data_IF_477504227622
#
_entry.id   IF_477504227622
#
_cell.length_a   1.000
_cell.length_b   1.000
_cell.length_c   1.000
_cell.angle_alpha   90.00
_cell.angle_beta   90.00
_cell.angle_gamma   90.00
#
_symmetry.space_group_name_H-M   'P 1'
#
loop_
_entity.id
_entity.type
_entity.pdbx_description
1 polymer ?
#
# COMPACT_ATOMS: atom_id res chain seq x y z
N UNK A 1 6.27 22.68 -9.51
CA UNK A 1 5.86 22.43 -7.92
C UNK A 1 6.01 20.74 -8.10
N UNK A 2 6.35 20.46 -6.51
CA UNK A 2 6.06 18.91 -6.39
C UNK A 2 4.67 18.29 -6.51
N UNK A 3 4.12 18.80 -7.68
CA UNK A 3 3.24 17.53 -8.15
C UNK A 3 3.59 16.77 -9.29
N UNK A 4 2.38 15.73 -9.32
CA UNK A 4 2.73 14.98 -10.23
C UNK A 4 2.41 15.33 -11.67
N UNK A 5 3.22 15.75 -12.73
CA UNK A 5 2.57 15.66 -14.27
C UNK A 5 1.69 14.99 -14.79
N UNK A 6 0.20 14.70 -14.89
CA UNK A 6 -0.33 13.44 -15.46
C UNK A 6 -0.65 13.32 -16.49
N UNK A 7 -0.52 12.39 -17.16
CA UNK A 7 -0.83 12.44 -19.00
C UNK A 7 -2.67 12.87 -18.96
N UNK A 8 -3.25 11.71 -18.04
CA UNK A 8 -4.68 11.58 -17.91
C UNK A 8 -4.67 12.56 -17.15
N UNK A 9 -5.71 13.71 -17.69
CA UNK A 9 -6.42 15.11 -16.93
C UNK A 9 -7.44 14.47 -16.23
N UNK A 10 -7.12 15.27 -14.49
CA UNK A 10 -8.18 15.25 -13.59
C UNK A 10 -9.40 14.97 -13.95
N UNK A 11 -10.39 14.52 -14.34
CA UNK A 11 -11.66 14.36 -14.85
C UNK A 11 -13.12 15.46 -13.85
N UNK A 12 -12.77 14.55 -12.42
CA UNK A 12 -13.43 14.97 -11.05
C UNK A 12 -13.05 16.00 -10.34
N UNK A 13 -13.84 16.50 -9.43
CA UNK A 13 -13.91 17.32 -8.32
C UNK A 13 -13.62 16.21 -6.82
N UNK A 14 -13.25 16.50 -6.20
CA UNK A 14 -12.66 16.39 -4.76
C UNK A 14 -13.20 17.30 -3.75
N UNK A 15 -13.33 16.56 -2.81
CA UNK A 15 -13.19 16.97 -1.13
C UNK A 15 -11.35 16.59 -0.50
N UNK A 16 -11.03 17.85 -0.21
CA UNK A 16 -9.82 16.98 0.60
C UNK A 16 -9.63 17.30 2.01
N UNK A 17 -8.95 16.51 2.36
CA UNK A 17 -8.84 16.33 4.15
C UNK A 17 -9.10 14.37 4.43
N UNK A 18 -7.93 14.56 5.10
CA UNK A 18 -7.74 12.93 4.95
C UNK A 18 -8.48 12.68 6.97
N UNK A 19 -9.36 11.63 7.09
CA UNK A 19 -9.98 11.62 8.07
C UNK A 19 -11.05 12.51 8.41
N UNK A 20 -11.42 13.48 7.58
CA UNK A 20 -11.79 14.48 7.51
C UNK A 20 -13.68 14.63 7.59
N UNK A 21 -14.69 15.27 8.21
CA UNK A 21 -15.89 15.06 8.34
C UNK A 21 -16.27 15.48 7.31
N UNK A 22 -16.80 14.67 6.04
CA UNK A 22 -17.39 15.55 4.53
C UNK A 22 -18.52 15.44 4.68
N UNK A 23 -19.08 16.00 4.20
CA UNK A 23 -20.76 16.18 3.96
C UNK A 23 -20.95 16.88 2.21
N UNK A 24 -21.51 16.11 1.30
CA UNK A 24 -21.49 15.67 0.23
C UNK A 24 -22.98 15.66 -0.20
N UNK A 25 -23.70 16.46 -1.93
CA UNK A 25 -24.60 16.26 -2.10
C UNK A 25 -25.03 16.77 -3.31
N UNK A 26 -25.10 15.70 -4.41
CA UNK A 26 -25.63 15.81 -6.09
C UNK A 26 -26.44 16.77 -6.01
N UNK A 27 -27.66 16.53 -5.13
CA UNK A 27 -28.36 17.43 -5.04
C UNK A 27 -29.14 18.51 -4.22
N UNK A 28 -29.03 19.61 -3.70
CA UNK A 28 -28.80 20.58 -3.05
C UNK A 28 -30.23 20.57 -1.95
N UNK A 29 -30.39 20.30 -1.31
CA UNK A 29 -30.97 19.78 -0.15
C UNK A 29 -31.26 18.51 0.50
N UNK A 30 -30.65 17.70 -0.81
CA UNK A 30 -30.41 16.07 0.06
C UNK A 30 -30.31 15.53 1.32
N UNK A 31 -29.36 16.53 1.87
CA UNK A 31 -28.96 16.08 3.34
C UNK A 31 -30.07 17.14 4.31
N UNK A 32 -30.48 15.62 5.15
CA UNK A 32 -31.35 16.34 6.18
C UNK A 32 -30.26 17.20 6.67
N UNK A 33 -31.13 18.22 7.64
CA UNK A 33 -30.77 19.04 8.28
C UNK A 33 -31.15 18.67 9.89
N UNK A 34 -29.95 18.33 10.78
CA UNK A 34 -30.28 18.25 12.75
C UNK A 34 -30.27 17.04 12.60
N UNK A 35 -30.86 16.25 11.53
CA UNK A 35 -30.82 14.51 11.90
C UNK A 35 -30.42 13.70 10.71
N UNK A 36 -30.13 12.46 11.28
CA UNK A 36 -29.46 11.67 10.40
C UNK A 36 -30.50 10.77 10.01
N UNK A 37 -31.78 10.54 10.55
CA UNK A 37 -32.65 9.58 10.56
C UNK A 37 -34.03 10.32 10.63
N UNK A 38 -34.53 11.10 9.55
CA UNK A 38 -35.61 11.94 9.50
C UNK A 38 -37.23 11.18 9.27
N UNK A 39 -38.25 11.19 9.34
CA UNK A 39 -39.37 10.18 9.32
C UNK A 39 -39.43 9.67 7.77
N UNK A 40 -39.39 10.90 7.14
CA UNK A 40 -38.91 11.21 5.51
C UNK A 40 -38.11 11.78 5.16
N UNK A 41 -36.88 11.42 4.42
CA UNK A 41 -35.65 11.87 4.30
C UNK A 41 -35.98 12.31 2.63
N UNK A 42 -35.38 13.83 2.50
CA UNK A 42 -35.67 14.76 1.53
C UNK A 42 -35.90 13.51 0.44
N UNK A 43 -36.56 14.78 -0.69
CA UNK A 43 -36.72 13.78 -1.74
C UNK A 43 -37.31 12.23 -1.94
N UNK A 44 -37.78 11.79 -0.80
CA UNK A 44 -37.81 10.22 -0.44
C UNK A 44 -37.25 9.63 -0.49
N UNK A 45 -35.77 9.68 -0.19
CA UNK A 45 -34.41 8.95 -0.17
C UNK A 45 -34.77 8.16 0.98
N UNK A 46 -33.71 6.88 0.64
CA UNK A 46 -33.44 5.83 1.99
C UNK A 46 -32.30 6.61 2.88
N UNK A 47 -32.19 6.79 4.05
CA UNK A 47 -31.54 6.71 4.69
C UNK A 47 -30.38 5.34 5.33
N UNK A 48 -29.49 5.38 4.75
CA UNK A 48 -28.47 4.19 5.44
C UNK A 48 -27.25 4.52 6.10
N UNK A 49 -27.09 3.20 7.15
CA UNK A 49 -25.55 3.85 7.41
C UNK A 49 -24.98 2.78 7.24
N UNK A 50 -23.16 3.40 6.81
CA UNK A 50 -22.17 2.00 6.71
C UNK A 50 -21.46 2.51 7.68
N UNK A 51 -21.37 1.44 8.69
CA UNK A 51 -20.08 1.80 9.91
C UNK A 51 -19.24 0.83 9.59
N UNK A 52 -18.00 1.38 9.12
CA UNK A 52 -16.51 1.16 9.30
C UNK A 52 -15.84 0.47 10.59
N UNK A 53 -16.06 1.06 11.84
CA UNK A 53 -15.80 0.62 13.03
C UNK A 53 -16.72 0.02 13.63
N UNK A 54 -16.50 -0.43 15.11
CA UNK A 54 -17.36 -0.86 15.99
C UNK A 54 -18.29 0.50 16.59
N UNK A 55 -19.43 0.44 17.00
CA UNK A 55 -20.28 1.28 17.18
C UNK A 55 -19.55 2.23 18.72
N UNK A 56 -18.82 1.66 19.25
CA UNK A 56 -18.51 2.22 20.68
C UNK A 56 -16.69 2.45 20.45
N UNK A 57 -16.24 2.08 19.11
CA UNK A 57 -14.83 2.60 18.85
C UNK A 57 -14.78 4.31 19.26
N UNK A 58 -13.47 4.15 19.81
CA UNK A 58 -13.26 5.50 20.30
C UNK A 58 -13.55 6.46 19.25
N UNK A 59 -13.92 7.83 19.59
CA UNK A 59 -14.51 9.01 18.26
C UNK A 59 -12.99 9.21 17.24
N UNK A 60 -12.33 8.98 17.83
CA UNK A 60 -11.02 9.82 16.86
C UNK A 60 -10.88 8.45 15.88
N UNK A 61 -11.30 7.07 16.27
CA UNK A 61 -10.90 5.98 15.43
C UNK A 61 -12.59 5.72 14.58
N UNK A 62 -13.62 6.31 15.06
CA UNK A 62 -14.54 5.70 14.70
C UNK A 62 -15.20 6.23 13.61
N UNK A 63 -14.71 5.47 12.70
CA UNK A 63 -15.61 5.79 10.49
C UNK A 63 -16.87 4.99 11.12
N UNK A 64 -17.92 6.19 10.09
CA UNK A 64 -18.94 6.12 9.82
C UNK A 64 -19.56 6.22 8.67
N UNK A 65 -20.37 6.52 7.64
CA UNK A 65 -20.71 7.30 6.63
C UNK A 65 -22.41 7.10 6.81
N UNK A 66 -23.49 8.42 6.45
CA UNK A 66 -24.54 8.20 6.31
C UNK A 66 -24.65 8.26 4.89
N UNK A 67 -25.65 7.36 3.91
CA UNK A 67 -25.88 7.50 3.08
C UNK A 67 -27.40 7.85 2.77
N UNK A 68 -27.81 8.85 1.49
CA UNK A 68 -29.04 9.18 1.09
C UNK A 68 -29.29 8.67 0.15
N UNK A 69 -29.88 7.32 -0.32
CA UNK A 69 -29.96 6.90 -1.31
C UNK A 69 -31.47 6.30 -2.36
N UNK A 70 -31.34 6.11 -3.29
CA UNK A 70 -32.48 5.73 -3.84
C UNK A 70 -33.28 5.01 -3.39
N UNK A 71 -32.63 3.76 -3.29
CA UNK A 71 -32.74 2.36 -2.97
C UNK A 71 -31.74 1.69 -1.87
N UNK A 72 -32.45 1.10 -1.22
CA UNK A 72 -31.60 0.40 0.13
C UNK A 72 -30.99 -0.49 -0.46
N UNK A 73 -29.54 -0.48 -0.41
CA UNK A 73 -28.32 -1.53 -0.34
C UNK A 73 -28.63 -2.85 -0.05
N UNK A 74 -29.77 -3.03 0.84
CA UNK A 74 -30.43 -4.45 1.26
C UNK A 74 -31.27 -5.03 -0.06
N UNK A 75 -32.20 -4.12 -0.99
CA UNK A 75 -32.70 -4.88 -1.88
C UNK A 75 -32.09 -5.60 -3.11
N UNK A 76 -31.52 -6.62 -2.47
CA UNK A 76 -30.82 -7.57 -3.57
C UNK A 76 -31.58 -8.93 -3.47
N UNK A 77 -31.12 -9.80 -4.65
CA UNK A 77 -31.50 -11.97 -3.76
C UNK A 77 -30.33 -11.77 -2.99
N UNK A 78 -30.57 -13.13 -2.47
CA UNK A 78 -29.36 -14.38 -1.99
C UNK A 78 -28.45 -14.02 -2.64
N UNK A 79 -27.02 -14.27 -1.82
CA UNK A 79 -25.66 -14.53 -2.48
C UNK A 79 -25.42 -15.63 -2.78
N UNK A 80 -25.22 -16.21 -3.80
CA UNK A 80 -24.69 -17.44 -4.22
C UNK A 80 -23.36 -17.28 -4.50
N UNK A 81 -22.67 -18.33 -4.19
CA UNK A 81 -21.23 -18.83 -4.69
C UNK A 81 -21.03 -18.65 -5.86
N UNK A 82 -19.47 -17.69 -6.16
CA UNK A 82 -19.87 -17.57 -7.66
C UNK A 82 -17.66 -17.78 -8.15
N UNK A 83 -18.08 -18.83 -8.74
CA UNK A 83 -16.63 -19.08 -9.11
C UNK A 83 -15.27 -19.83 -8.57
N UNK A 84 -16.48 -20.31 -7.23
CA UNK A 84 -15.45 -21.00 -5.72
C UNK A 84 -14.45 -21.63 -6.31
N UNK A 85 -14.41 -22.83 -7.72
CA UNK A 85 -13.39 -23.66 -7.85
C UNK A 85 -12.35 -22.63 -8.22
N UNK A 86 -12.31 -21.83 -9.07
CA UNK A 86 -11.37 -21.07 -9.81
C UNK A 86 -11.00 -19.97 -9.24
N UNK A 87 -11.60 -18.89 -8.53
CA UNK A 87 -11.68 -17.76 -7.70
C UNK A 87 -11.37 -17.75 -6.18
N UNK A 88 -11.06 -18.27 -5.78
CA UNK A 88 -10.69 -18.36 -4.44
C UNK A 88 -9.17 -17.68 -3.81
N UNK A 89 -8.58 -16.73 -3.45
CA UNK A 89 -7.73 -15.98 -2.66
C UNK A 89 -7.47 -16.26 -1.42
N UNK A 90 -8.12 -17.21 -0.88
CA UNK A 90 -7.58 -17.61 0.48
C UNK A 90 -7.02 -19.02 0.32
N UNK A 91 -5.58 -19.48 0.46
CA UNK A 91 -4.77 -20.87 -0.51
C UNK A 91 -5.16 -21.84 0.69
N UNK A 92 -5.03 -21.37 1.90
CA UNK A 92 -5.41 -22.44 3.13
C UNK A 92 -6.85 -23.14 3.19
N UNK A 93 -7.75 -22.30 1.83
CA UNK A 93 -9.33 -23.10 1.55
C UNK A 93 -9.30 -24.14 0.56
N UNK A 94 -8.00 -24.16 -0.14
CA UNK A 94 -7.97 -25.03 -1.82
C UNK A 94 -6.38 -25.90 -1.31
N UNK A 95 -7.26 -27.33 -2.08
CA UNK A 95 -6.87 -28.32 -1.96
C UNK A 95 -5.13 -28.38 -2.63
N UNK A 96 -4.31 -28.35 -2.15
CA UNK A 96 -2.79 -28.00 -2.82
C UNK A 96 -2.42 -26.57 -2.86
N UNK A 97 -2.97 -25.54 -2.79
CA UNK A 97 -2.51 -24.43 -2.78
C UNK A 97 -2.52 -23.99 -1.23
N UNK A 98 -1.28 -23.76 -1.17
CA UNK A 98 -0.59 -23.15 -0.08
C UNK A 98 0.02 -21.88 0.04
N UNK A 99 0.19 -21.16 1.32
CA UNK A 99 0.79 -19.89 1.75
C UNK A 99 2.05 -20.75 1.61
N UNK A 100 3.18 -20.60 1.45
CA UNK A 100 5.07 -20.77 1.88
C UNK A 100 5.45 -19.98 2.26
N UNK A 101 5.84 -20.30 3.81
CA UNK A 101 6.66 -19.87 4.30
C UNK A 101 8.12 -19.90 4.00
N UNK A 102 9.20 -19.07 3.62
CA UNK A 102 10.23 -19.28 2.81
C UNK A 102 11.31 -18.34 3.04
N UNK A 103 12.11 -18.87 3.59
CA UNK A 103 13.24 -17.67 4.42
C UNK A 103 14.03 -17.61 3.24
N UNK A 104 14.58 -17.76 2.03
CA UNK A 104 14.83 -17.14 1.39
C UNK A 104 14.22 -15.89 0.74
N UNK A 105 15.46 -15.01 0.25
CA UNK A 105 14.79 -13.68 -0.04
C UNK A 105 14.13 -13.68 -1.75
N UNK A 106 13.34 -13.40 -1.88
CA UNK A 106 12.45 -13.95 -3.48
C UNK A 106 12.44 -12.30 -4.30
N UNK A 107 12.55 -12.45 -5.18
CA UNK A 107 12.59 -11.08 -6.41
C UNK A 107 11.62 -11.41 -7.76
N UNK A 108 10.98 -11.07 -7.98
CA UNK A 108 10.27 -10.93 -9.36
C UNK A 108 10.43 -9.72 -10.17
N UNK A 109 10.61 -10.85 -11.64
CA UNK A 109 10.49 -10.07 -13.02
C UNK A 109 9.03 -8.94 -13.21
N UNK A 110 9.34 -8.07 -13.86
CA UNK A 110 7.54 -7.20 -14.09
C UNK A 110 6.98 -8.52 -14.33
N UNK A 111 5.60 -8.13 -13.57
CA UNK A 111 4.33 -9.09 -13.84
C UNK A 111 3.55 -8.63 -15.28
N UNK A 112 3.26 -9.93 -15.86
CA UNK A 112 2.56 -9.97 -17.17
C UNK A 112 0.92 -8.88 -17.04
N UNK A 113 0.87 -7.82 -18.19
CA UNK A 113 -0.41 -7.42 -18.37
C UNK A 113 -1.70 -8.86 -18.68
N UNK A 114 -2.53 -8.46 -18.41
CA UNK A 114 -3.77 -9.38 -18.99
C UNK A 114 -4.72 -9.07 -19.46
N UNK A 115 -4.86 -8.98 -20.99
CA UNK A 115 -6.11 -7.93 -21.94
C UNK A 115 -7.27 -8.46 -21.91
N UNK A 116 -7.35 -9.89 -21.27
CA UNK A 116 -8.27 -11.20 -21.17
C UNK A 116 -9.72 -10.69 -20.03
N UNK A 117 -9.39 -10.17 -19.29
CA UNK A 117 -9.96 -10.51 -18.09
C UNK A 117 -9.81 -9.11 -17.47
N UNK A 118 -11.26 -8.37 -16.73
CA UNK A 118 -11.57 -7.64 -15.89
C UNK A 118 -10.90 -7.08 -14.76
N UNK A 119 -11.41 -6.39 -13.98
CA UNK A 119 -10.74 -5.73 -12.54
C UNK A 119 -10.88 -6.98 -11.60
N UNK A 120 -12.18 -7.68 -11.85
CA UNK A 120 -11.87 -9.30 -10.36
C UNK A 120 -11.56 -9.88 -10.82
N UNK A 121 -11.08 -10.28 -11.90
CA UNK A 121 -10.86 -11.82 -12.45
C UNK A 121 -9.17 -11.50 -12.36
N UNK A 122 -8.50 -10.08 -12.46
CA UNK A 122 -7.57 -10.13 -13.17
C UNK A 122 -6.71 -10.06 -11.34
N UNK A 123 -7.31 -10.18 -10.20
CA UNK A 123 -6.60 -9.67 -8.98
C UNK A 123 -5.87 -11.67 -8.95
N UNK A 124 -4.68 -10.82 -8.43
CA UNK A 124 -3.52 -11.85 -8.07
C UNK A 124 -3.14 -11.97 -6.73
N UNK A 125 -3.22 -12.89 -5.78
CA UNK A 125 -2.95 -13.28 -4.39
C UNK A 125 -1.54 -13.80 -4.69
N UNK A 126 -0.43 -12.52 -4.85
CA UNK A 126 0.77 -13.57 -4.44
C UNK A 126 1.29 -13.26 -3.25
N UNK A 127 1.30 -12.77 -1.98
CA UNK A 127 1.75 -12.65 -0.99
C UNK A 127 0.89 -12.63 0.23
N UNK A 128 1.06 -12.84 1.65
CA UNK A 128 -0.02 -12.57 2.68
C UNK A 128 0.45 -13.51 3.43
N UNK A 129 -0.63 -12.73 4.87
CA UNK A 129 -0.33 -13.99 6.21
C UNK A 129 -1.85 -13.21 7.14
N UNK A 130 -2.20 -14.72 7.60
CA UNK A 130 -3.45 -13.64 8.30
C UNK A 130 -4.62 -14.24 7.91
N UNK A 131 -5.64 -14.34 8.20
CA UNK A 131 -7.11 -14.95 8.22
C UNK A 131 -8.41 -13.76 7.86
N UNK A 132 -8.73 -13.63 6.74
CA UNK A 132 -9.74 -12.63 6.26
C UNK A 132 -10.99 -12.82 7.53
N UNK A 133 -11.55 -13.58 7.61
CA UNK A 133 -12.81 -14.63 8.36
C UNK A 133 -12.38 -13.85 9.69
N UNK A 134 -11.54 -13.85 10.15
CA UNK A 134 -11.00 -13.60 11.71
C UNK A 134 -10.44 -11.36 11.68
N UNK A 135 -10.35 -11.22 10.40
CA UNK A 135 -10.27 -9.88 9.91
C UNK A 135 -8.92 -9.20 10.86
N UNK A 136 -7.95 -10.39 10.43
CA UNK A 136 -6.25 -10.32 11.11
C UNK A 136 -5.62 -10.68 9.86
N UNK A 137 -4.46 -9.77 9.82
CA UNK A 137 -3.32 -9.81 8.61
C UNK A 137 -3.32 -8.79 7.58
N UNK A 138 -3.00 -9.43 6.33
CA UNK A 138 -3.09 -8.59 5.65
C UNK A 138 -2.61 -9.75 3.79
N UNK A 139 -2.94 -8.84 2.52
CA UNK A 139 -3.57 -9.48 1.43
C UNK A 139 -2.09 -8.69 0.36
N UNK A 140 -1.66 -9.42 -0.18
CA UNK A 140 -0.56 -8.89 -1.44
C UNK A 140 -0.79 -9.42 -2.59
N UNK A 141 -1.72 -8.32 -3.70
CA UNK A 141 -2.13 -8.77 -4.75
C UNK A 141 -1.05 -7.87 -5.86
N UNK A 142 -1.39 -8.42 -7.17
CA UNK A 142 -1.04 -7.98 -8.16
C UNK A 142 -2.05 -8.42 -9.45
N UNK A 143 -3.05 -7.00 -9.63
CA UNK A 143 -3.48 -6.82 -10.39
C UNK A 143 -3.66 -6.51 -11.88
N UNK A 144 -3.81 -7.75 -12.93
CA UNK A 144 -3.52 -7.11 -14.14
C UNK A 144 -4.90 -7.43 -15.20
N UNK A 145 -5.51 -6.27 -16.09
CA UNK A 145 -6.91 -6.43 -16.85
C UNK A 145 -6.37 -5.57 -17.71
N UNK A 146 -7.33 -6.09 -18.88
CA UNK A 146 -7.79 -5.59 -20.06
C UNK A 146 -9.45 -4.99 -20.40
N UNK A 147 -10.17 -5.24 -19.70
CA UNK A 147 -11.71 -5.47 -19.92
C UNK A 147 -12.28 -4.45 -18.21
N UNK A 148 -12.66 -3.60 -19.04
CA UNK A 148 -13.74 -2.63 -17.91
C UNK A 148 -14.36 -3.96 -16.91
N UNK A 149 -14.77 -3.82 -16.04
CA UNK A 149 -15.72 -4.71 -15.29
C UNK A 149 -16.92 -4.20 -16.31
N UNK A 150 -17.79 -5.43 -16.57
CA UNK A 150 -19.39 -4.99 -17.07
C UNK A 150 -20.57 -3.75 -16.39
N UNK A 151 -21.04 -3.38 -17.46
CA UNK A 151 -21.47 -2.03 -17.52
C UNK A 151 -22.66 -2.26 -16.01
N UNK A 152 -23.17 -3.16 -15.62
CA UNK A 152 -24.10 -3.43 -14.70
C UNK A 152 -23.84 -4.76 -13.54
N UNK A 153 -22.60 -4.51 -13.44
CA UNK A 153 -21.58 -4.95 -12.26
C UNK A 153 -20.96 -4.42 -11.21
N UNK A 154 -21.16 -4.61 -10.02
CA UNK A 154 -20.56 -3.64 -8.79
C UNK A 154 -19.63 -4.93 -8.26
N UNK A 155 -18.59 -4.78 -7.26
CA UNK A 155 -17.58 -5.14 -6.53
C UNK A 155 -17.40 -4.51 -5.31
N UNK A 156 -17.19 -5.48 -4.19
CA UNK A 156 -17.10 -4.98 -2.83
C UNK A 156 -16.00 -5.78 -2.53
N UNK A 157 -14.68 -5.70 -1.06
CA UNK A 157 -14.56 -6.62 -0.67
C UNK A 157 -15.07 -6.76 1.06
N UNK A 158 -15.86 -7.48 1.22
CA UNK A 158 -16.08 -7.97 2.86
C UNK A 158 -14.95 -8.27 3.52
N UNK A 159 -13.57 -8.45 3.12
CA UNK A 159 -12.66 -8.99 3.63
C UNK A 159 -11.44 -7.53 4.56
N UNK A 160 -11.63 -6.69 3.58
CA UNK A 160 -10.67 -5.79 3.77
C UNK A 160 -10.60 -4.44 3.49
N UNK A 161 -9.99 -3.41 3.38
CA UNK A 161 -9.55 -2.33 2.98
C UNK A 161 -8.64 -2.12 1.46
N UNK A 162 -8.73 -2.19 0.42
CA UNK A 162 -8.02 -2.21 -0.46
C UNK A 162 -6.77 -1.10 -0.43
N UNK A 163 -5.85 -0.59 -0.20
CA UNK A 163 -4.70 0.37 -0.59
C UNK A 163 -4.21 -0.09 -2.04
N UNK A 164 -4.71 0.48 -3.49
CA UNK A 164 -4.40 0.03 -4.63
C UNK A 164 -2.89 0.98 -5.07
N UNK A 165 -2.18 1.02 -5.57
CA UNK A 165 -1.02 1.21 -6.22
C UNK A 165 -1.10 1.22 -7.69
N UNK A 166 -1.00 1.67 -8.75
CA UNK A 166 -1.20 2.15 -10.17
C UNK A 166 0.38 2.13 -10.74
N UNK A 167 0.77 1.24 -11.55
CA UNK A 167 2.08 1.10 -12.33
C UNK A 167 1.82 0.98 -14.03
N UNK A 168 1.03 0.78 -14.30
CA UNK A 168 0.29 0.77 -15.80
C UNK A 168 -0.88 1.09 -15.94
N UNK A 169 -1.46 1.99 -16.71
CA UNK A 169 -2.84 2.77 -17.10
C UNK A 169 -3.50 3.57 -15.89
N UNK A 170 -4.35 3.92 -16.31
CA UNK A 170 -5.32 4.75 -15.32
C UNK A 170 -6.33 3.96 -14.99
N UNK A 171 -6.82 4.13 -13.85
CA UNK A 171 -7.97 3.41 -13.24
C UNK A 171 -9.51 4.66 -13.29
N UNK A 172 -10.63 4.19 -14.13
CA UNK A 172 -11.62 5.11 -13.72
C UNK A 172 -12.80 4.41 -12.41
N UNK A 173 -12.58 5.06 -10.94
CA UNK A 173 -13.32 4.17 -10.34
C UNK A 173 -14.93 4.75 -9.61
N UNK A 174 -15.83 4.33 -10.10
CA UNK A 174 -17.19 4.34 -9.79
C UNK A 174 -17.67 4.06 -8.34
N UNK A 175 -17.64 4.73 -7.46
CA UNK A 175 -17.95 4.39 -5.86
C UNK A 175 -19.41 4.91 -5.20
N UNK A 176 -19.57 4.06 -4.47
CA UNK A 176 -21.08 5.00 -3.98
C UNK A 176 -21.08 5.92 -3.43
N UNK A 177 -19.97 6.14 -3.00
CA UNK A 177 -19.60 7.71 -2.40
C UNK A 177 -19.32 8.56 -3.48
N UNK A 178 -18.58 8.50 -5.28
CA UNK A 178 -18.82 8.86 -5.80
C UNK A 178 -17.52 8.62 -6.86
N UNK A 179 -16.84 9.80 -7.76
CA UNK A 179 -16.26 8.78 -8.86
C UNK A 179 -14.84 9.13 -8.58
N UNK A 180 -13.68 8.14 -8.59
CA UNK A 180 -12.24 8.59 -8.23
C UNK A 180 -11.61 8.32 -9.60
N UNK A 181 -10.89 8.81 -9.98
CA UNK A 181 -9.89 8.89 -11.75
C UNK A 181 -8.42 8.78 -10.84
N UNK A 182 -8.12 7.28 -10.54
CA UNK A 182 -6.40 6.97 -10.00
C UNK A 182 -5.65 6.40 -10.98
N UNK A 183 -4.56 7.50 -10.96
CA UNK A 183 -3.35 6.98 -12.21
C UNK A 183 -2.21 6.73 -11.42
N UNK A 184 -1.10 6.31 -12.18
CA UNK A 184 0.05 5.66 -12.13
C UNK A 184 0.92 7.09 -11.13
N UNK A 185 1.78 6.37 -9.87
CA UNK A 185 1.83 8.08 -8.87
C UNK A 185 0.78 8.66 -8.12
N UNK A 186 -0.20 8.01 -8.60
CA UNK A 186 -1.33 8.33 -7.31
C UNK A 186 -1.22 6.74 -6.70
N UNK A 187 -2.13 7.24 -5.33
CA UNK A 187 -2.70 5.92 -4.83
C UNK A 187 -4.32 6.00 -4.63
N UNK A 188 -4.77 5.11 -4.29
CA UNK A 188 -6.19 5.04 -3.67
C UNK A 188 -6.87 4.12 -2.62
N UNK A 189 -7.39 4.56 -1.44
CA UNK A 189 -7.97 3.41 -0.77
C UNK A 189 -9.70 3.48 -0.70
N UNK A 190 -10.05 1.98 -0.82
CA UNK A 190 -11.37 1.41 -0.87
C UNK A 190 -11.56 0.81 0.00
N UNK A 191 -12.13 1.74 1.14
CA UNK A 191 -12.25 1.16 2.56
C UNK A 191 -13.59 -0.27 2.35
N UNK A 192 -13.45 -1.56 3.28
CA UNK A 192 -14.30 -2.45 3.35
C UNK A 192 -15.81 -2.03 3.11
N UNK A 193 -16.68 -2.87 2.45
CA UNK A 193 -17.66 -2.81 2.15
C UNK A 193 -18.71 -1.64 1.04
N UNK A 194 -17.54 -1.01 0.74
CA UNK A 194 -17.60 0.07 -0.32
C UNK A 194 -17.99 -0.79 -1.55
N UNK A 195 -19.33 -0.35 -2.37
CA UNK A 195 -19.73 -0.67 -3.36
C UNK A 195 -18.78 -0.17 -4.56
N UNK A 196 -18.10 -0.98 -5.94
CA UNK A 196 -17.37 -0.18 -6.58
C UNK A 196 -17.50 -1.06 -7.64
N UNK A 197 -17.11 0.07 -9.14
CA UNK A 197 -16.98 -0.65 -10.75
C UNK A 197 -15.73 0.35 -10.95
N UNK A 198 -14.74 -0.49 -11.59
CA UNK A 198 -13.63 -0.22 -12.54
C UNK A 198 -14.08 -0.05 -13.61
N UNK A 199 -13.63 1.08 -14.32
CA UNK A 199 -12.92 1.00 -15.82
C UNK A 199 -11.91 1.71 -16.41
N UNK A 200 -11.59 1.23 -17.13
CA UNK A 200 -10.35 1.03 -18.27
C UNK A 200 -9.74 2.40 -19.42
N UNK A 201 -10.14 3.42 -18.74
CA UNK A 201 -9.97 4.50 -19.71
C UNK A 201 -8.25 4.24 -20.84
N UNK A 202 -7.37 4.18 -20.70
CA UNK A 202 -6.79 3.41 -21.28
C UNK A 202 -6.12 2.37 -21.11
N UNK A 203 -7.04 1.01 -21.01
CA UNK A 203 -6.75 -0.08 -20.87
C UNK A 203 -5.48 -1.05 -21.64
N UNK A 204 -4.72 -1.47 -21.24
CA UNK A 204 -4.81 -2.59 -20.19
C UNK A 204 -4.13 -1.84 -18.93
N UNK A 205 -4.71 -2.35 -17.81
CA UNK A 205 -4.16 -1.51 -16.71
C UNK A 205 -3.55 -2.64 -15.67
N UNK A 206 -2.27 -2.22 -15.23
CA UNK A 206 -1.39 -3.24 -14.15
C UNK A 206 -0.97 -2.65 -12.23
N UNK A 207 -0.89 -3.27 -11.62
CA UNK A 207 -0.19 -2.10 -10.39
C UNK A 207 -0.82 -3.58 -9.06
N UNK A 208 -0.37 -2.87 -7.81
CA UNK A 208 -0.71 -3.62 -6.90
C UNK A 208 -1.43 -3.52 -5.95
N UNK A 209 -2.17 -3.96 -4.89
CA UNK A 209 -2.64 -4.03 -3.57
C UNK A 209 -2.35 -4.23 -2.33
N UNK A 210 -2.70 -3.92 -1.69
CA UNK A 210 -2.18 -3.81 -0.67
C UNK A 210 -3.95 -4.26 0.23
N UNK A 211 -4.54 -4.96 0.64
CA UNK A 211 -5.44 -5.76 1.22
C UNK A 211 -4.85 -5.90 2.87
N UNK A 212 -6.01 -4.78 3.64
CA UNK A 212 -5.75 -5.07 4.87
C UNK A 212 -6.94 -5.42 5.69
N UNK A 213 -6.66 -6.63 6.19
CA UNK A 213 -7.60 -7.32 6.95
C UNK A 213 -8.16 -6.81 8.83
N UNK A 214 -7.10 -5.82 9.02
CA UNK A 214 -7.33 -5.59 10.55
C UNK A 214 -7.19 -4.04 10.56
N UNK A 215 -8.47 -3.72 11.04
CA UNK A 215 -8.31 -2.18 11.15
C UNK A 215 -8.97 -1.55 9.68
N UNK A 216 -7.79 0.12 9.59
CA UNK A 216 -7.86 0.98 8.60
C UNK A 216 -6.81 1.70 8.76
N UNK A 217 -6.36 1.98 7.58
CA UNK A 217 -5.20 2.99 7.07
C UNK A 217 -5.89 4.59 8.03
N UNK A 218 -4.38 4.78 8.32
CA UNK A 218 -4.44 6.37 9.41
C UNK A 218 -2.96 6.83 8.71
N UNK A 219 -3.23 7.87 9.10
CA UNK A 219 -1.74 8.69 8.78
C UNK A 219 -0.40 8.34 10.23
N UNK A 220 0.83 8.37 10.23
CA UNK A 220 1.38 8.09 11.08
C UNK A 220 1.76 9.41 12.00
N UNK A 221 1.48 8.55 13.62
CA UNK A 221 2.19 9.49 14.02
C UNK A 221 3.82 10.35 13.97
N UNK A 222 3.52 11.61 13.56
CA UNK A 222 5.05 12.39 13.21
C UNK A 222 5.99 12.86 14.53
N UNK A 223 5.61 12.14 15.57
CA UNK A 223 6.73 12.75 16.63
C UNK A 223 7.19 13.58 16.66
N UNK A 224 8.68 14.11 16.58
CA UNK A 224 9.30 14.84 16.26
C UNK A 224 9.75 15.82 14.95
N UNK A 225 9.13 15.29 14.22
CA UNK A 225 8.54 16.15 12.61
C UNK A 225 7.53 17.08 13.72
N UNK A 226 6.68 16.85 13.88
CA UNK A 226 5.87 18.17 14.24
C UNK A 226 4.25 17.62 14.19
N UNK A 227 3.81 18.76 13.38
CA UNK A 227 2.59 18.71 12.91
C UNK A 227 2.45 18.99 11.70
N UNK A 228 3.33 18.55 10.60
CA UNK A 228 3.09 19.02 9.19
C UNK A 228 4.22 18.26 8.73
N UNK A 229 4.25 17.92 7.32
CA UNK A 229 5.08 17.19 6.37
C UNK A 229 4.89 15.67 6.07
N UNK A 230 5.48 14.71 5.68
CA UNK A 230 5.76 13.54 4.94
C UNK A 230 4.11 13.63 3.92
N UNK A 231 2.62 12.76 4.05
CA UNK A 231 2.10 12.75 3.60
C UNK A 231 0.76 13.85 4.06
N UNK A 232 0.86 14.79 3.95
CA UNK A 232 -0.13 16.12 4.83
C UNK A 232 -1.53 15.92 4.41
N UNK A 233 -2.51 15.95 5.37
CA UNK A 233 -3.57 15.50 5.67
C UNK A 233 -4.92 16.25 4.75
N UNK A 234 -4.34 17.13 4.11
CA UNK A 234 -5.00 18.37 2.95
C UNK A 234 -5.02 17.62 1.96
N UNK A 235 -3.56 16.96 1.41
CA UNK A 235 -3.70 16.60 0.27
C UNK A 235 -4.77 15.35 -0.38
N UNK A 236 -4.68 14.84 0.60
CA UNK A 236 -5.67 13.30 0.37
C UNK A 236 -7.41 14.20 -0.13
N UNK A 237 -7.92 13.24 -1.26
CA UNK A 237 -9.05 13.63 -1.98
C UNK A 237 -10.00 12.70 -2.00
N UNK A 238 -11.15 13.03 -1.15
CA UNK A 238 -12.22 11.85 -1.25
C UNK A 238 -13.28 12.79 -2.50
N UNK A 239 -14.16 11.46 -2.88
CA UNK A 239 -15.17 11.79 -3.96
C UNK A 239 -16.00 12.74 -3.82
N UNK A 240 -16.64 14.23 -4.54
CA UNK A 240 -18.13 14.17 -4.01
C UNK A 240 -19.18 13.16 -4.79
N UNK A 241 -20.28 13.78 -4.11
CA UNK A 241 -21.54 12.35 -4.69
C UNK A 241 -22.11 12.85 -6.06
N UNK A 242 -21.85 11.26 -6.36
CA UNK A 242 -22.62 11.46 -7.90
C UNK A 242 -23.52 10.03 -7.87
N UNK A 243 -24.62 10.24 -8.78
CA UNK A 243 -25.28 9.35 -8.81
C UNK A 243 -25.59 8.36 -9.79
N UNK A 244 -26.42 7.56 -10.11
CA UNK A 244 -27.48 7.06 -11.06
C UNK A 244 -28.77 6.78 -10.53
N UNK A 245 -29.92 6.62 -11.53
CA UNK A 245 -31.13 6.97 -10.90
C UNK A 245 -31.63 5.37 -11.84
N UNK A 246 -30.76 4.71 -12.65
CA UNK A 246 -31.14 3.45 -13.07
C UNK A 246 -31.40 2.36 -12.64
N UNK A 247 -33.20 2.08 -12.66
CA UNK A 247 -34.30 1.20 -11.79
C UNK A 247 -34.82 0.37 -12.25
N UNK A 248 -34.24 0.09 -13.43
CA UNK A 248 -34.66 -0.48 -14.78
C UNK A 248 -33.96 -2.03 -15.16
N UNK A 249 -32.33 -2.11 -14.70
CA UNK A 249 -31.86 -2.76 -15.62
C UNK A 249 -31.38 -3.41 -14.16
N UNK A 250 -31.25 -4.91 -14.72
CA UNK A 250 -30.92 -5.78 -13.92
C UNK A 250 -29.26 -5.73 -13.43
N UNK A 251 -28.56 -5.41 -12.33
CA UNK A 251 -27.38 -5.66 -12.00
C UNK A 251 -27.02 -6.60 -11.22
N UNK A 252 -25.57 -6.80 -11.21
CA UNK A 252 -24.90 -8.32 -10.58
C UNK A 252 -23.61 -7.54 -9.67
N UNK A 253 -24.22 -7.77 -8.02
CA UNK A 253 -23.62 -7.51 -7.15
C UNK A 253 -22.73 -8.28 -6.85
N UNK A 254 -21.32 -8.43 -7.02
CA UNK A 254 -20.47 -9.59 -6.78
C UNK A 254 -19.67 -9.22 -4.91
N UNK A 255 -19.31 -9.96 -4.81
CA UNK A 255 -18.68 -9.53 -2.95
C UNK A 255 -17.80 -10.46 -3.24
N UNK A 256 -16.22 -10.28 -2.80
CA UNK A 256 -15.16 -10.90 -1.99
C UNK A 256 -15.49 -11.06 -0.39
N UNK A 257 -15.98 -12.44 -0.15
CA UNK A 257 -16.01 -12.83 1.32
C UNK A 257 -15.52 -14.16 1.57
N UNK A 258 -14.07 -14.03 2.69
CA UNK A 258 -13.58 -14.63 3.36
C UNK A 258 -12.64 -15.51 2.27
N UNK A 259 -12.07 -14.38 1.17
CA UNK A 259 -11.31 -15.24 -0.20
C UNK A 259 -12.28 -15.66 -0.83
N UNK A 260 -13.32 -15.85 -1.06
CA UNK A 260 -14.23 -16.33 -2.13
C UNK A 260 -15.47 -15.31 -2.58
N UNK A 261 -15.21 -15.44 -4.25
CA UNK A 261 -16.80 -14.77 -4.75
C UNK A 261 -18.05 -15.12 -4.18
N UNK A 262 -18.67 -13.99 -4.37
CA UNK A 262 -20.63 -14.80 -4.27
C UNK A 262 -21.30 -13.59 -5.08
N UNK A 263 -22.00 -14.00 -5.81
CA UNK A 263 -22.79 -12.93 -6.85
C UNK A 263 -24.24 -12.97 -6.08
N UNK A 264 -24.76 -11.40 -6.27
CA UNK A 264 -26.38 -11.27 -5.98
C UNK A 264 -27.23 -10.71 -7.32
N UNK A 265 -28.56 -10.31 -7.50
CA UNK A 265 -29.16 -10.04 -8.75
C UNK A 265 -30.12 -8.72 -7.95
N UNK A 266 -29.77 -7.49 -8.82
CA UNK A 266 -30.78 -6.27 -8.14
C UNK A 266 -31.49 -5.97 -9.34
N UNK A 267 -32.60 -4.95 -9.83
CA UNK A 267 -33.03 -4.40 -10.56
C UNK A 267 -32.80 -2.97 -10.76
N UNK A 268 -31.59 -2.21 -9.87
CA UNK A 268 -31.37 -1.34 -9.84
C UNK A 268 -29.69 -0.82 -9.41
N UNK A 269 -29.38 0.33 -10.09
CA UNK A 269 -27.78 0.59 -10.05
C UNK A 269 -27.56 0.61 -8.77
N UNK A 270 -26.46 -0.28 -8.52
CA UNK A 270 -25.63 0.04 -6.65
C UNK A 270 -25.07 1.97 -6.73
N UNK A 271 -24.75 2.33 -7.47
CA UNK A 271 -24.27 3.75 -7.29
C UNK A 271 -25.20 4.74 -7.47
N UNK A 272 -26.57 4.75 -6.13
CA UNK A 272 -27.82 5.54 -6.21
C UNK A 272 -28.06 6.48 -5.40
N UNK A 273 -26.37 6.73 -4.57
CA UNK A 273 -26.77 7.67 -3.37
C UNK A 273 -26.79 9.39 -4.11
N UNK A 274 -27.42 10.05 -3.48
CA UNK A 274 -27.53 11.08 -3.86
C UNK A 274 -26.64 12.01 -3.29
N UNK A 275 -26.70 11.69 -1.64
CA UNK A 275 -26.28 12.52 -1.35
C UNK A 275 -25.41 11.63 0.76
N UNK A 276 -24.66 11.91 0.98
CA UNK A 276 -23.57 11.19 1.89
C UNK A 276 -22.94 12.36 2.84
N UNK A 277 -22.84 12.16 4.36
CA UNK A 277 -21.99 12.46 5.16
C UNK A 277 -21.34 11.70 6.10
N UNK A 278 -20.18 11.74 6.39
CA UNK A 278 -19.66 11.21 7.46
C UNK A 278 -17.63 11.29 7.68
N UNK A 279 -17.09 9.87 7.77
CA UNK A 279 -15.50 9.45 8.17
C UNK A 279 -15.38 8.59 6.99
N UNK A 280 -16.17 7.71 6.69
CA UNK A 280 -16.24 6.33 6.07
C UNK A 280 -16.34 6.26 4.56
N UNK A 281 -14.97 6.56 3.86
CA UNK A 281 -15.34 6.99 2.35
C UNK A 281 -14.02 6.44 1.29
N UNK A 282 -14.16 5.77 0.35
CA UNK A 282 -12.66 6.18 -0.21
C UNK A 282 -12.49 7.42 -0.64
N UNK A 283 -10.67 7.29 -0.64
CA UNK A 283 -9.70 8.55 -0.93
C UNK A 283 -8.69 8.61 -2.19
N UNK A 284 -7.96 9.38 -2.50
CA UNK A 284 -6.90 9.17 -3.34
C UNK A 284 -6.53 10.14 -3.22
N UNK A 285 -4.46 9.92 -3.32
CA UNK A 285 -3.52 11.01 -3.01
C UNK A 285 -2.46 10.83 -3.98
N UNK A 286 -1.94 11.88 -4.39
CA UNK A 286 -0.73 12.28 -5.06
C UNK A 286 0.60 12.00 -4.72
N UNK A 287 1.57 10.87 -4.60
CA UNK A 287 2.78 10.40 -4.31
C UNK A 287 3.76 11.84 -4.40
N UNK A 288 3.27 12.37 -5.43
CA UNK A 288 4.33 13.85 -5.94
C UNK A 288 3.93 14.49 -5.17
N UNK A 289 3.60 14.61 -4.06
CA UNK A 289 3.37 15.50 -2.98
C UNK A 289 3.83 15.23 -1.82
N UNK A 290 4.03 14.16 -1.43
CA UNK A 290 4.91 13.66 -0.02
C UNK A 290 5.68 15.07 0.39
N UNK A 291 6.11 15.52 1.51
CA UNK A 291 6.93 16.03 1.64
C UNK A 291 7.73 15.47 2.57
N UNK A 292 8.89 14.67 1.32
CA UNK A 292 9.78 13.77 1.89
C UNK A 292 10.73 14.72 3.03
N UNK A 293 11.11 14.21 4.10
CA UNK A 293 11.99 14.34 5.41
C UNK A 293 13.26 13.21 5.27
N UNK A 294 14.14 13.37 5.74
CA UNK A 294 15.54 12.75 5.25
C UNK A 294 16.96 13.53 6.37
N UNK A 295 18.28 12.84 6.42
CA UNK A 295 19.00 13.67 7.03
C UNK A 295 19.61 14.59 6.54
N UNK A 296 19.90 15.63 7.04
CA UNK A 296 20.45 17.22 6.53
C UNK A 296 22.02 17.00 6.91
N UNK A 297 22.48 16.04 7.81
CA UNK A 297 23.75 15.72 8.62
C UNK A 297 24.70 14.77 7.97
N UNK A 298 24.12 13.60 8.71
CA UNK A 298 25.16 12.27 8.43
C UNK A 298 24.19 11.36 8.28
N UNK A 299 24.66 10.21 8.04
CA UNK A 299 23.98 8.45 8.56
C UNK A 299 22.90 8.65 7.50
N UNK A 300 22.36 7.32 7.15
CA UNK A 300 21.08 7.49 6.62
C UNK A 300 20.14 6.90 7.50
N UNK A 301 18.80 7.92 7.65
CA UNK A 301 17.62 7.21 8.19
C UNK A 301 16.96 6.03 8.25
N UNK A 302 16.12 5.57 8.98
CA UNK A 302 15.53 4.02 9.24
C UNK A 302 14.21 4.98 8.09
N UNK A 303 13.90 3.38 7.17
CA UNK A 303 12.83 3.72 6.38
C UNK A 303 11.47 4.30 6.56
N UNK A 304 11.15 4.16 8.10
CA UNK A 304 10.15 4.82 8.61
C UNK A 304 9.66 6.06 8.26
N UNK A 305 10.90 7.03 7.78
CA UNK A 305 10.55 8.49 8.24
C UNK A 305 9.77 8.09 6.39
N UNK A 306 9.46 7.80 5.84
CA UNK A 306 8.86 7.47 4.21
C UNK A 306 7.64 6.56 4.62
N UNK A 307 7.03 6.37 5.74
CA UNK A 307 5.54 5.94 5.67
C UNK A 307 4.77 7.29 5.46
N UNK A 308 4.29 6.74 4.13
CA UNK A 308 2.50 7.65 3.80
C UNK A 308 1.37 6.96 4.50
N UNK A 309 1.23 5.94 4.53
CA UNK A 309 -0.13 5.35 5.47
C UNK A 309 0.68 4.32 6.41
N UNK A 310 0.06 4.31 7.48
CA UNK A 310 0.18 2.82 8.69
C UNK A 310 -1.43 2.21 9.13
N UNK A 311 -1.09 1.17 9.48
CA UNK A 311 -2.14 0.36 9.91
C UNK A 311 -1.53 -0.51 11.03
N UNK A 312 -2.27 0.14 12.22
CA UNK A 312 -1.72 -0.08 13.62
C UNK A 312 -2.25 -1.71 13.86
N UNK A 313 -1.23 -2.49 14.37
CA UNK A 313 -1.59 -3.53 15.51
C UNK A 313 -1.96 -3.56 16.78
N UNK A 314 -2.58 -4.97 17.29
CA UNK A 314 -3.10 -4.85 18.60
C UNK A 314 -1.87 -4.48 19.63
N UNK A 315 -0.70 -4.26 19.23
CA UNK A 315 0.47 -3.98 19.36
C UNK A 315 1.28 -2.87 19.14
N UNK A 316 1.00 -1.47 20.62
CA UNK A 316 1.69 -0.28 20.12
C UNK A 316 2.55 -0.41 19.90
N UNK A 317 2.90 0.80 18.65
CA UNK A 317 4.48 0.92 18.09
C UNK A 317 4.77 -0.43 17.22
N UNK A 318 3.79 -1.15 16.67
CA UNK A 318 4.10 -2.16 15.73
C UNK A 318 2.47 -2.04 14.61
N UNK A 319 3.32 -1.88 13.23
CA UNK A 319 2.21 -1.78 12.39
C UNK A 319 1.84 -3.29 11.91
N UNK A 320 0.45 -3.55 11.74
CA UNK A 320 0.05 -4.45 10.73
C UNK A 320 0.65 -4.32 9.45
N UNK A 321 0.24 -2.83 8.86
CA UNK A 321 1.01 -3.21 7.84
C UNK A 321 1.54 -1.71 7.40
N UNK A 322 2.69 -0.96 7.52
CA UNK A 322 3.18 0.22 6.53
C UNK A 322 3.14 0.51 4.91
N UNK A 323 3.07 1.57 4.75
CA UNK A 323 3.20 1.93 2.99
C UNK A 323 3.94 2.82 2.99
N UNK A 324 5.15 2.74 2.52
CA UNK A 324 6.33 3.59 2.50
C UNK A 324 7.01 3.66 1.49
N UNK A 325 7.15 4.81 1.07
CA UNK A 325 7.71 5.23 -0.21
C UNK A 325 9.05 5.50 -0.39
N UNK A 326 9.71 5.49 -1.66
CA UNK A 326 10.89 6.35 -1.89
C UNK A 326 10.75 7.07 -2.76
N UNK A 327 10.74 8.24 -2.43
CA UNK A 327 10.33 9.25 -3.93
C UNK A 327 11.55 10.27 -3.77
N UNK A 328 11.56 10.96 -5.30
CA UNK A 328 12.57 11.28 -5.40
C UNK A 328 13.04 12.77 -4.28
N UNK A 329 14.41 12.34 -3.80
CA UNK A 329 14.81 13.36 -2.41
C UNK A 329 16.34 13.74 -2.70
N UNK A 330 16.73 14.84 -1.86
CA UNK A 330 18.35 15.28 -1.91
C UNK A 330 19.21 14.33 -0.97
N UNK A 331 20.14 13.96 -1.45
CA UNK A 331 21.09 13.34 -0.89
C UNK A 331 21.90 14.01 -0.32
N UNK A 332 22.31 14.81 0.84
CA UNK A 332 23.81 15.51 1.37
C UNK A 332 24.60 15.06 2.43
N UNK A 333 24.18 13.70 2.99
CA UNK A 333 24.97 13.17 3.93
C UNK A 333 26.22 13.37 3.88
N UNK A 334 27.20 13.60 4.67
CA UNK A 334 28.70 13.67 5.04
C UNK A 334 29.16 12.95 5.48
N UNK A 335 30.44 12.11 4.96
CA UNK A 335 30.75 10.99 5.42
C UNK A 335 30.08 9.78 5.72
N UNK A 336 28.74 9.33 4.41
CA UNK A 336 28.18 8.36 4.88
C UNK A 336 27.93 7.72 3.99
N UNK A 337 28.19 6.25 4.13
CA UNK A 337 27.25 5.26 2.93
C UNK A 337 25.67 5.74 2.90
N UNK A 338 25.80 5.98 1.60
CA UNK A 338 24.42 6.87 1.27
C UNK A 338 23.11 5.17 0.96
N UNK A 339 23.50 4.56 0.44
CA UNK A 339 22.64 3.40 0.34
C UNK A 339 22.11 3.20 1.57
N UNK A 340 20.43 2.68 1.31
CA UNK A 340 20.33 1.88 2.81
C UNK A 340 21.30 0.57 2.84
N UNK A 341 21.28 0.39 4.86
CA UNK A 341 22.47 -0.80 5.26
C UNK A 341 22.00 -1.68 4.71
N UNK A 342 23.40 -2.88 5.30
CA UNK A 342 23.14 -4.28 5.35
C UNK A 342 21.93 -4.05 6.74
N UNK A 343 20.79 -5.36 6.52
CA UNK A 343 19.77 -5.25 7.30
C UNK A 343 19.16 -6.39 7.50
N UNK A 344 18.86 -6.54 8.76
CA UNK A 344 17.60 -8.01 9.20
C UNK A 344 16.71 -7.44 9.97
N UNK A 345 15.59 -7.40 9.88
CA UNK A 345 14.58 -6.96 10.45
C UNK A 345 13.63 -7.79 11.08
N UNK A 346 12.91 -7.32 12.01
CA UNK A 346 11.32 -8.55 12.36
C UNK A 346 10.56 -8.67 11.52
N UNK A 347 10.29 -7.39 10.66
CA UNK A 347 9.20 -7.04 10.14
C UNK A 347 9.35 -7.93 8.65
N UNK A 348 8.54 -8.57 7.66
CA UNK A 348 8.50 -8.54 6.50
C UNK A 348 8.16 -7.47 5.05
N UNK A 349 9.23 -7.47 5.07
CA UNK A 349 9.38 -6.09 3.57
C UNK A 349 9.24 -6.84 1.89
N UNK A 350 7.88 -6.12 1.50
CA UNK A 350 7.37 -6.74 0.33
C UNK A 350 7.79 -5.13 -0.78
N UNK A 351 8.59 -5.07 -1.78
CA UNK A 351 9.07 -4.08 -2.19
C UNK A 351 7.91 -3.85 -3.68
N UNK A 352 7.76 -2.97 -4.02
CA UNK A 352 7.60 -2.78 -5.46
C UNK A 352 8.07 -1.66 -6.42
N UNK A 353 7.62 -1.29 -7.83
CA UNK A 353 8.48 -0.55 -8.61
C UNK A 353 7.43 -0.07 -9.21
N UNK A 354 6.91 1.42 -9.44
CA UNK A 354 5.98 2.28 -10.06
C UNK A 354 6.71 2.35 -11.10
N UNK A 355 7.53 3.42 -11.23
CA UNK A 355 8.48 3.58 -12.89
C UNK A 355 9.70 4.19 -12.15
N UNK A 356 10.92 4.14 -13.16
CA UNK A 356 11.95 4.63 -12.61
C UNK A 356 13.51 3.26 -12.41
N UNK A 357 14.03 3.57 -11.30
CA UNK A 357 15.10 2.49 -10.95
C UNK A 357 15.07 3.16 -9.38
N UNK A 358 15.17 2.11 -8.77
CA UNK A 358 15.73 1.97 -6.99
C UNK A 358 16.78 2.14 -6.87
N UNK A 359 17.24 2.77 -5.72
CA UNK A 359 19.09 3.35 -5.74
C UNK A 359 19.76 2.21 -5.04
N UNK A 360 19.34 1.64 -4.06
CA UNK A 360 19.45 -0.05 -3.39
C UNK A 360 19.92 -1.45 -4.34
N UNK A 361 19.14 -1.04 -5.95
CA UNK A 361 19.37 -2.26 -6.57
C UNK A 361 19.68 -1.41 -8.43
N UNK A 362 21.30 -0.75 -8.15
CA UNK A 362 21.35 -0.39 -9.74
C UNK A 362 21.40 -1.63 -10.56
N UNK A 363 21.88 -2.51 -10.37
CA UNK A 363 22.38 -4.07 -11.33
C UNK A 363 21.36 -4.63 -12.39
N UNK A 364 20.20 -4.00 -12.06
CA UNK A 364 19.02 -3.86 -13.13
C UNK A 364 17.94 -4.71 -13.46
N UNK A 365 17.98 -6.04 -12.02
CA UNK A 365 17.28 -7.02 -11.47
C UNK A 365 16.09 -6.58 -10.69
N UNK A 366 15.53 -5.23 -10.56
CA UNK A 366 14.64 -5.35 -9.97
C UNK A 366 13.94 -3.47 -10.83
N UNK A 367 12.60 -4.26 -11.63
CA UNK A 367 12.28 -3.22 -12.89
C UNK A 367 11.04 -2.90 -12.48
N UNK A 368 10.35 -1.93 -12.98
CA UNK A 368 8.60 -1.13 -13.10
C UNK A 368 8.26 -2.64 -12.92
N UNK A 369 6.87 -2.75 -12.32
CA UNK A 369 6.07 -3.50 -12.09
C UNK A 369 6.90 -5.11 -11.54
N UNK A 370 8.02 -5.15 -11.27
CA UNK A 370 8.51 -5.99 -10.56
C UNK A 370 8.33 -6.29 -8.86
N UNK A 371 8.54 -7.08 -8.10
CA UNK A 371 8.96 -7.16 -6.64
C UNK A 371 9.74 -7.64 -5.85
N UNK A 372 9.75 -7.36 -4.57
CA UNK A 372 10.92 -8.31 -3.75
C UNK A 372 10.17 -8.46 -2.54
N UNK A 373 10.84 -9.85 -1.92
CA UNK A 373 10.01 -10.38 -0.69
C UNK A 373 11.19 -10.48 0.41
N UNK A 374 11.70 -9.97 1.19
CA UNK A 374 12.67 -10.14 2.46
C UNK A 374 12.06 -9.79 3.60
N UNK A 375 11.84 -11.32 3.99
CA UNK A 375 11.25 -11.69 5.13
C UNK A 375 12.06 -11.78 6.96
N UNK A 376 11.26 -11.93 7.41
CA UNK A 376 11.75 -11.59 8.88
C UNK A 376 12.90 -12.38 9.07
N UNK A 377 13.80 -11.87 9.53
CA UNK A 377 15.24 -11.81 10.09
C UNK A 377 16.23 -12.22 8.64
N UNK A 378 15.73 -12.14 7.49
CA UNK A 378 16.50 -12.27 6.29
C UNK A 378 17.45 -11.26 6.12
N UNK A 379 18.21 -11.67 5.70
CA UNK A 379 19.28 -10.62 5.85
C UNK A 379 19.27 -10.13 3.93
N UNK A 380 19.40 -8.41 4.06
CA UNK A 380 19.58 -8.00 2.73
C UNK A 380 20.09 -7.06 2.96
N UNK A 381 20.53 -5.67 1.78
CA UNK A 381 21.04 -4.54 1.37
C UNK A 381 21.47 -4.27 -0.11
N UNK A 382 22.32 -3.44 0.06
CA UNK A 382 22.80 -2.74 -1.32
C UNK A 382 23.14 -4.13 -2.06
N UNK A 383 23.34 -4.45 -3.27
CA UNK A 383 24.32 -5.38 -4.19
C UNK A 383 25.74 -5.35 -3.88
N UNK A 384 26.38 -6.08 -4.41
CA UNK A 384 28.17 -5.52 -4.36
C UNK A 384 28.46 -4.85 -5.71
N UNK A 385 28.08 -4.56 -6.37
CA UNK A 385 28.49 -3.32 -7.32
C UNK A 385 27.59 -1.93 -6.88
N UNK A 386 26.88 -1.97 -6.34
CA UNK A 386 25.94 -0.56 -5.37
C UNK A 386 26.95 -0.33 -4.03
N UNK A 387 27.52 -1.74 -3.09
CA UNK A 387 28.46 -1.30 -2.31
C UNK A 387 29.73 -0.69 -3.02
N UNK A 388 30.53 -0.98 -3.78
CA UNK A 388 31.55 -0.84 -4.38
C UNK A 388 31.84 0.40 -4.96
N UNK A 389 30.62 0.84 -5.24
CA UNK A 389 30.29 2.59 -6.09
C UNK A 389 30.35 3.30 -4.99
N UNK A 390 29.05 2.89 -4.08
CA UNK A 390 28.49 3.74 -2.75
C UNK A 390 29.77 4.04 -1.89
N UNK A 391 30.95 3.04 -2.09
CA UNK A 391 32.18 2.99 -0.78
C UNK A 391 32.99 3.93 -1.24
N UNK A 392 33.53 4.51 -2.71
CA UNK A 392 34.34 5.16 -3.16
C UNK A 392 33.64 6.35 -3.73
N UNK A 393 32.11 6.40 -3.78
CA UNK A 393 31.67 7.88 -4.26
C UNK A 393 32.47 9.28 -4.16
N UNK A 394 32.45 10.24 -4.57
CA UNK A 394 32.93 11.52 -4.07
C UNK A 394 31.65 11.95 -3.41
N UNK A 395 31.31 12.43 -2.42
CA UNK A 395 30.21 13.11 -1.95
C UNK A 395 29.87 14.10 -1.93
N UNK A 396 29.02 14.83 -2.74
CA UNK A 396 28.24 15.90 -2.92
C UNK A 396 27.02 16.57 -2.92
N UNK A 397 26.15 17.31 -2.53
CA UNK A 397 24.82 17.48 -2.79
C UNK A 397 24.17 16.93 -4.14
N UNK A 398 23.24 15.49 -3.84
CA UNK A 398 22.84 14.88 -5.14
C UNK A 398 21.51 14.93 -5.04
N UNK A 399 20.93 14.67 -6.12
CA UNK A 399 19.22 14.69 -6.20
C UNK A 399 19.22 13.22 -7.00
N UNK A 400 18.34 12.13 -6.37
CA UNK A 400 17.89 10.75 -6.43
C UNK A 400 16.76 10.60 -6.61
N UNK A 401 16.57 9.47 -7.04
CA UNK A 401 14.81 9.11 -7.68
C UNK A 401 14.00 10.08 -8.85
N UNK A 402 14.95 10.57 -9.48
CA UNK A 402 14.18 11.47 -10.47
C UNK A 402 13.25 10.91 -11.26
N UNK A 403 12.40 11.08 -11.53
CA UNK A 403 11.34 9.90 -12.39
C UNK A 403 11.48 8.19 -12.25
N UNK A 404 11.25 8.74 -10.75
CA UNK A 404 11.24 6.89 -9.73
C UNK A 404 10.52 6.95 -9.03
N UNK A 405 9.68 5.76 -8.29
CA UNK A 405 9.14 6.19 -7.04
C UNK A 405 8.99 4.10 -7.06
N UNK A 406 9.67 3.59 -6.16
CA UNK A 406 9.60 2.35 -5.38
C UNK A 406 8.57 2.51 -3.96
N UNK A 407 7.90 1.75 -3.84
CA UNK A 407 7.36 1.65 -2.54
C UNK A 407 7.98 0.24 -1.59
N UNK A 408 6.71 0.01 -0.08
CA UNK A 408 7.49 -1.20 0.40
C UNK A 408 5.95 -1.13 0.90
N UNK A 409 5.48 -2.43 1.04
CA UNK A 409 4.46 -2.90 2.17
C UNK A 409 5.46 -3.79 3.39
N UNK A 410 5.73 -3.00 4.29
CA UNK A 410 6.19 -3.58 5.83
C UNK A 410 4.87 -4.17 6.22
N UNK A 411 5.30 -5.55 6.90
CA UNK A 411 4.39 -5.85 8.06
C UNK A 411 4.95 -6.69 9.08
N UNK A 412 4.38 -6.87 10.06
CA UNK A 412 4.92 -7.61 11.80
C UNK A 412 4.72 -8.96 11.30
N UNK A 413 3.69 -9.38 10.07
CA UNK A 413 3.87 -10.58 9.94
C UNK A 413 4.69 -11.38 9.28
N UNK A 414 4.66 -12.65 9.98
CA UNK A 414 5.64 -13.58 8.70
C UNK A 414 4.70 -13.74 7.47
N UNK A 415 4.91 -12.90 6.13
CA UNK A 415 4.19 -13.21 5.12
C UNK A 415 4.81 -14.06 4.45
N UNK A 416 3.98 -15.53 4.04
CA UNK A 416 4.36 -16.18 2.83
C UNK A 416 3.42 -16.29 1.60
N UNK A 417 4.34 -16.78 0.37
CA UNK A 417 3.87 -16.67 -1.05
C UNK A 417 2.84 -17.69 -0.93
N UNK A 418 1.61 -17.33 -2.49
CA UNK A 418 1.26 -18.58 -2.57
C UNK A 418 1.87 -19.13 -3.53
N UNK A 419 0.91 -20.19 -4.14
CA UNK A 419 1.59 -21.42 -5.22
C UNK A 419 1.77 -20.06 -6.84
N UNK A 420 0.24 -19.49 -6.96
CA UNK A 420 0.54 -18.57 -7.72
C UNK A 420 2.03 -17.33 -8.29
N UNK A 421 2.09 -17.02 -6.96
CA UNK A 421 3.33 -16.19 -7.15
C UNK A 421 4.55 -16.33 -6.45
N UNK A 422 4.54 -17.94 -6.24
CA UNK A 422 5.96 -18.62 -5.87
C UNK A 422 6.28 -19.31 -7.74
N UNK A 423 4.93 -19.95 -8.20
CA UNK A 423 5.44 -20.67 -8.98
C UNK A 423 4.33 -20.22 -10.94
N UNK A 424 3.31 -20.02 -10.65
CA UNK A 424 1.99 -20.51 -11.91
C UNK A 424 2.67 -18.69 -12.61
N UNK A 425 3.25 -17.80 -11.92
CA UNK A 425 3.27 -16.69 -12.52
C UNK A 425 4.52 -16.51 -13.56
N UNK A 426 5.68 -17.20 -12.86
CA UNK A 426 6.71 -17.76 -13.62
C UNK A 426 7.80 -16.56 -14.06
N UNK A 427 7.59 -15.87 -12.62
CA UNK A 427 8.41 -13.76 -12.25
C UNK A 427 9.41 -14.46 -11.38
N UNK A 428 9.22 -15.20 -10.98
CA UNK A 428 10.45 -15.13 -9.82
C UNK A 428 12.23 -15.48 -10.39
N UNK A 429 13.04 -14.63 -9.75
CA UNK A 429 14.22 -15.40 -10.50
C UNK A 429 14.89 -15.81 -9.35
N UNK A 430 15.75 -16.81 -9.97
CA UNK A 430 16.17 -17.82 -9.27
C UNK A 430 17.89 -17.80 -8.38
N UNK A 431 18.30 -16.92 -9.33
CA UNK A 431 19.42 -16.43 -9.00
C UNK A 431 19.55 -15.16 -8.40
N UNK A 432 18.30 -14.45 -7.41
CA UNK A 432 18.46 -13.32 -7.06
C UNK A 432 19.74 -13.02 -6.10
N UNK A 433 20.11 -14.42 -4.96
CA UNK A 433 21.29 -14.08 -3.60
C UNK A 433 22.44 -13.97 -4.73
N UNK A 434 22.06 -15.02 -5.56
CA UNK A 434 24.46 -14.90 -6.51
C UNK A 434 24.44 -14.01 -6.88
N UNK A 435 23.40 -13.23 -7.66
CA UNK A 435 23.62 -12.08 -8.28
C UNK A 435 24.06 -11.25 -7.06
N UNK A 436 23.62 -10.96 -6.04
CA UNK A 436 23.14 -9.50 -5.68
C UNK A 436 24.31 -9.82 -4.60
N UNK A 437 24.58 -10.54 -3.56
CA UNK A 437 25.48 -10.79 -2.40
C UNK A 437 26.68 -11.52 -2.64
N UNK A 438 26.48 -12.90 -3.12
CA UNK A 438 27.74 -13.62 -3.18
C UNK A 438 29.12 -12.69 -3.78
N UNK A 439 29.21 -11.84 -4.82
CA UNK A 439 30.20 -11.30 -5.03
C UNK A 439 30.97 -10.13 -4.03
N UNK A 440 30.36 -9.92 -2.44
CA UNK A 440 30.87 -9.23 -1.86
C UNK A 440 32.06 -9.85 -1.61
N UNK A 441 32.83 -9.19 -0.75
CA UNK A 441 34.71 -9.29 -0.95
C UNK A 441 35.26 -8.84 1.10
N UNK A 442 35.87 -9.59 1.46
CA UNK A 442 36.61 -9.18 2.73
C UNK A 442 37.33 -7.88 2.46
N UNK A 443 37.13 -6.87 2.96
CA UNK A 443 38.17 -5.91 2.66
C UNK A 443 38.74 -5.44 4.63
N UNK A 444 38.27 -6.21 5.09
CA UNK A 444 39.05 -6.29 6.32
C UNK A 444 40.37 -6.32 6.56
N UNK A 445 41.27 -5.33 7.35
CA UNK A 445 42.63 -5.43 7.24
C UNK A 445 43.67 -5.89 9.14
N UNK A 446 43.47 -6.73 9.71
CA UNK A 446 44.08 -6.51 10.71
C UNK A 446 45.11 -5.66 10.75
N UNK A 447 44.93 -4.99 11.86
CA UNK A 447 45.82 -3.87 12.43
C UNK A 447 47.42 -4.57 12.67
N UNK A 448 48.20 -4.39 12.15
CA UNK A 448 49.79 -5.16 12.73
C UNK A 448 50.39 -5.31 13.88
N UNK A 449 49.61 -4.45 14.85
CA UNK A 449 49.96 -4.56 16.48
C UNK A 449 48.78 -5.01 17.00
N UNK A 450 48.18 -5.63 16.04
CA UNK A 450 46.58 -7.02 16.98
C UNK A 450 47.23 -8.39 16.75
N UNK A 451 48.33 -8.33 16.73
CA UNK A 451 49.28 -10.42 16.41
C UNK A 451 48.56 -10.93 17.95
N UNK A 452 47.84 -11.39 17.85
CA UNK A 452 47.31 -12.71 18.97
C UNK A 452 45.71 -12.56 18.98
N UNK A 453 45.27 -13.81 19.44
CA UNK A 453 43.19 -13.36 19.88
C UNK A 453 43.22 -12.65 20.92
N UNK A 454 42.57 -11.53 20.06
CA UNK A 454 41.58 -10.40 20.75
C UNK A 454 40.59 -11.17 21.64
N UNK A 455 40.78 -12.16 23.11
CA UNK A 455 39.98 -12.24 23.95
C UNK A 455 39.53 -11.04 24.25
N UNK A 456 38.03 -11.28 24.47
CA UNK A 456 37.14 -10.42 25.38
C UNK A 456 36.90 -10.59 26.35
N UNK A 457 38.01 -9.32 27.28
CA UNK A 457 38.07 -9.32 28.88
C UNK A 457 39.25 -10.43 29.14
N UNK A 458 40.36 -10.19 28.38
CA UNK A 458 41.69 -11.19 28.75
C UNK A 458 42.04 -9.84 29.52
N UNK A 459 42.71 -10.13 30.30
CA UNK A 459 44.14 -9.47 31.36
C UNK A 459 45.01 -8.99 29.90
N UNK A 460 45.38 -7.64 29.86
CA UNK A 460 46.17 -7.02 29.39
C UNK A 460 47.33 -7.56 30.09
N UNK A 461 48.36 -8.41 29.61
CA UNK A 461 49.94 -8.07 29.83
C UNK A 461 50.37 -6.71 29.87
N UNK A 462 51.00 -6.14 30.44
CA UNK A 462 51.73 -5.27 30.82
C UNK A 462 52.49 -4.68 29.89
N UNK A 463 51.55 -3.52 29.19
CA UNK A 463 52.75 -2.67 27.84
C UNK A 463 51.92 -1.20 28.10
N UNK A 464 52.69 -0.25 28.13
CA UNK A 464 52.41 1.26 28.83
C UNK A 464 51.62 2.06 27.93
N UNK A 465 49.89 1.80 27.23
CA UNK A 465 49.35 2.60 26.78
C UNK A 465 49.58 4.16 27.34
N UNK A 466 50.59 4.65 27.07
CA UNK A 466 51.12 6.29 27.31
C UNK A 466 49.50 7.11 27.00
N UNK A 467 48.76 7.76 28.19
CA UNK A 467 47.55 8.51 27.49
C UNK A 467 47.68 9.71 27.37
N UNK A 468 47.71 9.47 25.98
CA UNK A 468 47.53 11.05 25.11
C UNK A 468 45.78 11.37 25.75
N UNK A 469 46.37 12.54 26.86
CA UNK A 469 45.25 13.53 27.16
C UNK A 469 43.66 13.84 26.52
N UNK A 470 42.89 13.50 27.25
CA UNK A 470 41.64 13.92 26.71
C UNK A 470 41.86 15.45 26.52
N UNK A 471 41.48 15.82 25.09
CA UNK A 471 41.19 17.05 25.06
C UNK A 471 39.58 18.18 25.64
N UNK A 472 39.41 19.19 26.31
CA UNK A 472 38.33 19.58 26.96
C UNK A 472 37.24 19.51 26.23
N UNK A 473 35.97 19.04 26.22
CA UNK A 473 34.72 19.19 25.88
C UNK A 473 34.15 20.85 25.98
N UNK A 474 34.47 21.94 24.96
CA UNK A 474 33.93 23.33 25.30
C UNK A 474 31.84 23.34 25.85
N UNK A 475 32.01 24.18 26.55
CA UNK A 475 30.70 24.61 26.85
C UNK A 475 30.33 25.28 25.84
#
# INVERSE_FOLDING_TARGET
>A
MPVTQFNVKEKYKYQNGFSSYHESQAIEGALPIGTNSPQKPPFGLYAEKLSGTSFTAPRHENQQTWLYRILPASAHSSFEPREHATFNTNPENQPGQKIHQIPNQLRWDPFDLDETVDWIHGLHLVAGAGDPSMKTGVGIYIYAAGKNMDDHEAFYSADGDFLIVPQHGSLDIRTELGRLLVRPNEICVIPRGIRYRVELPEGPVRGYILELYQGHFTLPELGPIGSNCLANARDFQAPVADFDEDTDSQWTLTTKFAGHLFAAKQNHTPFDVVAWHGLYYPYKYDLGRFSTIGSISFDHPDPSIFTVLTAPSDHPGTAAADFVIFPPRWLVQEDTFRPPWYHRNTMSEFMGLIHGQYDAKTGGGFQPAGASLHNVMAAHGPDASTHEKASNAELKPMKVGEGSMAFMFESCYMVGVTEWGLKKCAKVQEDYNEESWTPLKPHFKRPQKAVGEIKNGGESGDGPIESTKQVPHWT
#
